data_IF_250882717436
#
_entry.id   IF_250882717436
#
_cell.length_a   1.000
_cell.length_b   1.000
_cell.length_c   1.000
_cell.angle_alpha   90.00
_cell.angle_beta   90.00
_cell.angle_gamma   90.00
#
_symmetry.space_group_name_H-M   'P 1'
#
loop_
_entity.id
_entity.type
_entity.pdbx_description
1 polymer ?
#
# COMPACT_ATOMS: atom_id res chain seq x y z
N UNK A 1 -47.56 37.53 40.65
CA UNK A 1 -46.14 36.98 39.90
C UNK A 1 -46.26 37.58 38.69
N UNK A 2 -45.04 37.89 37.79
CA UNK A 2 -45.22 38.28 36.06
C UNK A 2 -44.71 37.33 35.18
N UNK A 3 -46.41 36.37 34.78
CA UNK A 3 -45.76 35.29 34.16
C UNK A 3 -45.21 35.61 33.27
N UNK A 4 -44.51 35.30 32.36
CA UNK A 4 -43.64 35.56 31.30
C UNK A 4 -44.27 34.98 30.19
N UNK A 5 -44.77 35.59 29.01
CA UNK A 5 -45.98 35.14 27.73
C UNK A 5 -44.83 35.06 26.84
N UNK A 6 -44.19 33.48 27.35
CA UNK A 6 -43.41 32.74 26.60
C UNK A 6 -44.26 32.11 25.24
N UNK A 7 -45.49 32.28 24.95
CA UNK A 7 -46.07 32.08 23.88
C UNK A 7 -46.06 32.18 22.64
N UNK A 8 -45.55 33.74 22.75
CA UNK A 8 -45.41 34.38 21.21
C UNK A 8 -43.73 33.95 20.60
N UNK A 9 -42.98 33.80 21.58
CA UNK A 9 -41.72 33.77 21.60
C UNK A 9 -41.82 32.00 20.74
N UNK A 10 -42.38 30.70 21.41
CA UNK A 10 -42.53 29.62 21.15
C UNK A 10 -43.63 29.49 19.58
N UNK A 11 -44.15 30.53 19.25
CA UNK A 11 -44.73 30.26 18.23
C UNK A 11 -43.76 30.58 17.01
N UNK A 12 -42.99 31.79 17.11
CA UNK A 12 -41.53 32.14 16.14
C UNK A 12 -40.96 31.02 15.77
N UNK A 13 -40.71 30.22 16.79
CA UNK A 13 -39.61 28.89 17.02
C UNK A 13 -40.03 27.60 15.59
N UNK A 14 -41.63 27.64 15.95
CA UNK A 14 -42.07 26.42 14.96
C UNK A 14 -42.04 26.70 13.51
N UNK A 15 -41.88 27.89 13.33
CA UNK A 15 -42.02 28.37 11.94
C UNK A 15 -40.50 28.28 11.43
N UNK A 16 -39.55 28.48 12.36
CA UNK A 16 -37.88 28.15 11.99
C UNK A 16 -37.71 27.03 11.00
N UNK A 17 -37.72 27.22 9.86
CA UNK A 17 -37.04 26.29 8.83
C UNK A 17 -35.79 26.00 8.73
N UNK A 18 -35.03 25.13 9.16
CA UNK A 18 -33.22 24.98 9.07
C UNK A 18 -33.33 25.10 8.07
N UNK A 19 -31.52 25.85 7.22
CA UNK A 19 -31.42 26.32 6.23
C UNK A 19 -30.87 24.69 5.66
N UNK A 20 -30.93 24.30 4.84
CA UNK A 20 -30.91 23.19 3.51
C UNK A 20 -29.47 22.76 3.60
N UNK A 21 -28.61 23.48 3.81
CA UNK A 21 -27.27 23.26 3.85
C UNK A 21 -27.03 22.56 5.39
N UNK A 22 -27.72 22.53 6.62
CA UNK A 22 -27.77 22.37 7.78
C UNK A 22 -28.79 21.15 8.26
N UNK A 23 -29.47 20.71 7.18
CA UNK A 23 -30.20 19.23 7.02
C UNK A 23 -29.67 18.28 7.18
N UNK A 24 -28.25 18.17 7.38
CA UNK A 24 -27.57 16.82 7.07
C UNK A 24 -27.31 16.67 8.91
N UNK A 25 -27.69 17.62 9.59
CA UNK A 25 -27.80 17.17 11.06
C UNK A 25 -29.01 16.48 11.73
N UNK A 26 -30.00 16.69 10.83
CA UNK A 26 -31.41 16.16 11.36
C UNK A 26 -31.17 14.21 10.76
N UNK A 27 -30.48 13.97 10.25
CA UNK A 27 -30.46 12.62 10.13
C UNK A 27 -30.02 11.50 11.05
N UNK A 28 -30.32 11.79 12.23
CA UNK A 28 -30.45 11.47 13.39
C UNK A 28 -30.90 11.62 14.72
N UNK A 29 -32.10 11.95 14.60
CA UNK A 29 -33.47 12.23 15.41
C UNK A 29 -34.39 11.06 14.84
N UNK A 30 -34.63 10.36 15.45
CA UNK A 30 -35.42 9.49 14.89
C UNK A 30 -36.78 9.89 14.53
N UNK A 31 -37.33 10.06 13.66
CA UNK A 31 -38.55 10.23 13.11
C UNK A 31 -38.95 9.24 11.97
N UNK A 32 -39.73 7.97 12.44
CA UNK A 32 -40.04 7.13 11.43
C UNK A 32 -41.28 7.57 11.20
N UNK A 33 -41.58 7.38 9.50
CA UNK A 33 -42.58 7.87 8.68
C UNK A 33 -42.89 5.83 8.70
N UNK A 34 -44.01 5.69 9.62
CA UNK A 34 -45.30 4.62 8.89
C UNK A 34 -44.49 3.72 8.34
N UNK A 35 -44.64 2.31 9.00
CA UNK A 35 -44.76 0.75 8.45
C UNK A 35 -46.15 0.64 8.75
N UNK A 36 -46.71 -0.03 8.10
CA UNK A 36 -46.93 -2.06 8.76
C UNK A 36 -46.72 -2.66 7.53
N UNK A 37 -45.92 -3.71 7.40
CA UNK A 37 -45.79 -4.94 6.95
C UNK A 37 -44.60 -5.37 7.40
N UNK A 38 -44.19 -6.07 8.54
CA UNK A 38 -43.14 -7.28 8.95
C UNK A 38 -43.27 -8.17 7.80
N UNK A 39 -42.17 -8.70 7.27
CA UNK A 39 -41.19 -9.71 8.26
C UNK A 39 -40.04 -9.72 7.15
N UNK A 40 -38.66 -10.09 7.69
CA UNK A 40 -37.94 -11.27 8.13
C UNK A 40 -36.61 -11.26 9.02
N UNK A 41 -36.32 -11.45 10.35
CA UNK A 41 -34.97 -11.39 10.81
C UNK A 41 -33.86 -11.83 10.33
N UNK A 42 -32.69 -10.67 10.93
CA UNK A 42 -31.21 -10.68 10.59
C UNK A 42 -31.05 -10.21 11.77
N UNK A 43 -30.56 -11.02 12.80
CA UNK A 43 -30.60 -11.07 14.36
C UNK A 43 -29.13 -10.48 14.74
N UNK A 44 -30.17 -9.80 15.90
CA UNK A 44 -29.44 -8.42 16.68
C UNK A 44 -28.22 -9.36 17.78
N UNK A 45 -26.79 -8.76 17.30
CA UNK A 45 -25.60 -9.86 18.47
C UNK A 45 -26.20 -10.05 20.26
N UNK A 46 -26.81 -8.33 20.34
CA UNK A 46 -27.19 -8.77 21.62
C UNK A 46 -28.29 -9.35 22.27
N UNK A 47 -29.14 -9.63 21.16
CA UNK A 47 -30.69 -10.83 21.32
C UNK A 47 -29.67 -12.67 21.92
N UNK A 48 -28.47 -12.33 21.45
CA UNK A 48 -27.77 -13.59 21.33
C UNK A 48 -27.12 -13.93 23.03
N UNK A 49 -26.76 -12.61 23.59
CA UNK A 49 -26.07 -12.60 25.06
C UNK A 49 -27.24 -12.44 25.97
N UNK A 50 -28.17 -12.06 25.79
CA UNK A 50 -29.19 -11.97 26.64
C UNK A 50 -30.19 -13.49 26.68
N UNK A 51 -29.76 -14.09 27.73
CA UNK A 51 -30.17 -15.01 28.41
C UNK A 51 -29.05 -16.71 29.06
N UNK A 52 -28.02 -16.16 28.62
CA UNK A 52 -26.83 -17.04 29.48
C UNK A 52 -25.95 -16.47 30.41
N UNK A 53 -26.97 -17.07 31.81
CA UNK A 53 -25.91 -16.76 33.07
C UNK A 53 -24.39 -17.04 32.70
N UNK A 54 -23.96 -16.04 33.76
CA UNK A 54 -22.70 -15.62 33.77
C UNK A 54 -21.84 -16.80 34.77
N UNK A 55 -22.80 -17.81 35.07
CA UNK A 55 -22.12 -18.81 35.99
C UNK A 55 -22.08 -20.20 36.37
N UNK A 56 -22.22 -20.55 34.41
CA UNK A 56 -22.11 -21.82 34.15
C UNK A 56 -20.27 -22.41 33.98
N UNK A 57 -20.17 -23.61 35.32
CA UNK A 57 -18.47 -23.92 35.40
C UNK A 57 -18.16 -23.87 33.90
N UNK A 58 -16.76 -23.48 33.77
CA UNK A 58 -16.07 -23.64 32.29
C UNK A 58 -16.00 -25.71 31.97
N UNK A 59 -16.91 -25.76 31.17
CA UNK A 59 -16.30 -27.40 30.78
C UNK A 59 -14.98 -27.16 30.74
N UNK A 60 -13.95 -27.94 31.24
CA UNK A 60 -12.88 -28.43 30.52
C UNK A 60 -12.82 -28.69 29.12
N UNK A 61 -11.85 -27.78 28.30
CA UNK A 61 -11.59 -27.98 26.95
C UNK A 61 -11.21 -29.70 26.45
N UNK A 62 -12.25 -29.79 25.19
CA UNK A 62 -12.24 -31.75 25.28
C UNK A 62 -10.49 -32.01 25.09
N UNK A 63 -9.54 -33.12 25.27
CA UNK A 63 -8.23 -33.30 25.44
C UNK A 63 -7.57 -33.41 23.90
N UNK A 64 -8.15 -33.54 22.93
CA UNK A 64 -7.67 -33.60 21.75
C UNK A 64 -7.60 -31.63 21.21
N UNK A 65 -8.15 -30.88 21.79
CA UNK A 65 -7.55 -29.44 21.91
C UNK A 65 -6.69 -29.32 22.47
N UNK A 66 -6.69 -29.19 24.07
CA UNK A 66 -5.71 -29.10 25.08
C UNK A 66 -4.43 -29.77 24.50
N UNK A 67 -3.99 -31.38 23.70
CA UNK A 67 -3.41 -31.97 23.23
C UNK A 67 -2.51 -30.75 22.01
N UNK A 68 -3.38 -30.51 21.17
CA UNK A 68 -3.46 -30.05 20.12
C UNK A 68 -2.30 -28.32 20.11
N UNK A 69 -2.89 -27.96 21.53
CA UNK A 69 -2.23 -26.24 21.49
C UNK A 69 -1.23 -26.80 22.64
N UNK A 70 -0.56 -27.39 23.07
CA UNK A 70 0.85 -27.77 23.71
C UNK A 70 1.73 -28.50 22.96
N UNK A 71 1.49 -29.13 22.06
CA UNK A 71 2.36 -29.74 21.02
C UNK A 71 3.54 -28.31 20.35
N UNK A 72 4.77 -27.91 21.13
CA UNK A 72 5.52 -27.53 20.51
C UNK A 72 6.25 -27.90 19.72
N UNK A 73 6.48 -27.60 18.08
CA UNK A 73 7.66 -28.17 17.31
C UNK A 73 8.36 -28.97 17.80
N UNK A 74 8.90 -30.26 18.14
CA UNK A 74 10.14 -30.88 17.95
C UNK A 74 11.11 -31.21 16.91
N UNK A 75 11.98 -30.58 17.34
CA UNK A 75 12.91 -30.54 16.51
C UNK A 75 13.15 -30.10 14.93
N UNK A 76 13.98 -28.66 14.39
CA UNK A 76 15.05 -28.54 13.40
C UNK A 76 15.54 -27.42 14.11
N UNK A 77 17.10 -27.70 14.08
CA UNK A 77 18.07 -27.63 14.58
C UNK A 77 18.41 -26.49 13.91
N UNK A 78 18.29 -25.31 14.43
CA UNK A 78 19.02 -23.51 14.24
C UNK A 78 17.87 -22.55 14.82
N UNK A 79 18.01 -22.37 16.06
CA UNK A 79 17.57 -20.93 16.44
C UNK A 79 18.70 -19.59 16.19
N UNK A 80 18.31 -18.44 15.98
CA UNK A 80 19.14 -17.96 15.51
C UNK A 80 19.44 -17.31 16.85
N UNK A 81 21.18 -16.74 16.68
CA UNK A 81 22.09 -16.38 18.03
C UNK A 81 21.54 -15.20 17.80
N UNK A 82 21.13 -14.41 18.98
CA UNK A 82 21.00 -13.01 19.51
C UNK A 82 22.50 -13.00 20.08
N UNK A 83 22.92 -11.55 18.90
CA UNK A 83 24.20 -11.24 19.25
C UNK A 83 24.35 -10.09 20.73
N UNK A 84 24.66 -10.38 21.67
CA UNK A 84 24.87 -9.05 22.51
C UNK A 84 25.67 -8.03 22.64
N UNK A 85 25.04 -6.91 22.53
CA UNK A 85 25.78 -5.73 22.27
C UNK A 85 26.95 -5.47 23.51
N UNK A 86 28.08 -5.15 22.24
CA UNK A 86 29.01 -5.07 23.88
C UNK A 86 29.21 -3.66 24.17
N UNK A 87 28.98 -3.18 25.21
CA UNK A 87 29.23 -2.69 26.24
C UNK A 87 30.13 -2.19 26.52
N UNK A 88 31.13 -1.29 26.45
CA UNK A 88 32.46 -1.15 27.44
C UNK A 88 32.17 -0.79 28.99
N UNK A 89 32.91 -1.33 30.19
CA UNK A 89 33.42 -1.18 30.81
C UNK A 89 34.46 -1.98 31.53
N UNK A 90 35.58 -1.09 31.86
CA UNK A 90 36.93 -1.61 32.29
C UNK A 90 37.13 -2.89 33.71
N UNK A 91 38.31 -2.93 33.70
CA UNK A 91 38.79 -3.06 35.36
C UNK A 91 38.05 -4.20 35.91
N UNK A 92 39.18 -5.39 36.54
CA UNK A 92 39.24 -6.44 37.23
C UNK A 92 39.42 -7.39 37.11
N UNK A 93 40.47 -8.63 37.36
CA UNK A 93 40.68 -10.16 37.30
C UNK A 93 40.73 -10.54 39.12
N UNK A 94 40.02 -11.65 39.21
CA UNK A 94 42.05 -12.41 39.47
C UNK A 94 41.26 -13.77 38.85
N UNK A 95 42.36 -14.71 39.40
CA UNK A 95 43.09 -15.73 38.37
C UNK A 95 42.40 -16.85 39.63
N UNK A 96 42.04 -18.56 39.34
CA UNK A 96 42.52 -18.89 39.54
C UNK A 96 41.93 -20.04 38.42
N UNK A 97 43.51 -21.17 37.81
CA UNK A 97 43.57 -22.08 36.89
C UNK A 97 43.29 -23.33 37.45
N UNK A 98 43.22 -24.83 36.82
CA UNK A 98 44.15 -25.17 36.09
C UNK A 98 43.73 -25.78 34.84
N UNK A 99 44.61 -26.09 33.84
CA UNK A 99 44.63 -27.06 33.01
C UNK A 99 43.79 -26.88 31.21
N UNK A 100 44.16 -26.12 30.90
CA UNK A 100 44.14 -26.29 29.28
C UNK A 100 45.38 -25.16 28.26
N UNK A 101 46.19 -25.50 27.61
CA UNK A 101 47.32 -25.59 26.86
C UNK A 101 46.92 -24.15 26.43
N UNK A 102 47.38 -22.94 26.51
CA UNK A 102 46.94 -21.75 26.22
C UNK A 102 47.90 -21.68 25.11
N UNK A 103 47.48 -21.65 23.85
CA UNK A 103 48.28 -21.16 22.67
C UNK A 103 48.62 -19.76 22.95
N UNK A 104 50.17 -19.36 22.41
CA UNK A 104 50.50 -17.90 22.55
C UNK A 104 49.47 -16.83 22.21
N UNK A 105 49.86 -15.45 22.85
CA UNK A 105 49.05 -15.04 21.87
C UNK A 105 49.55 -14.67 20.40
N UNK A 106 48.74 -14.55 19.32
CA UNK A 106 48.84 -13.70 18.14
C UNK A 106 49.87 -12.67 18.51
N UNK A 107 51.27 -13.22 18.20
CA UNK A 107 52.47 -11.84 17.80
C UNK A 107 51.77 -10.96 17.08
N UNK A 108 51.95 -9.46 17.76
CA UNK A 108 51.74 -8.41 17.01
C UNK A 108 52.20 -8.45 15.49
N UNK A 109 52.93 -9.18 15.02
CA UNK A 109 52.73 -9.34 13.10
C UNK A 109 51.50 -10.06 13.15
N UNK A 110 51.14 -11.16 13.70
CA UNK A 110 49.90 -11.93 12.96
C UNK A 110 48.88 -10.79 13.56
N UNK A 111 48.65 -10.45 14.61
CA UNK A 111 47.30 -9.40 14.40
C UNK A 111 47.37 -8.22 13.54
N UNK A 112 48.07 -7.61 13.24
CA UNK A 112 48.35 -6.96 11.70
C UNK A 112 48.43 -7.54 10.30
N UNK A 113 48.57 -9.02 9.96
CA UNK A 113 47.92 -9.64 8.81
C UNK A 113 46.72 -9.85 9.45
N UNK A 114 46.46 -10.28 10.38
CA UNK A 114 45.11 -10.49 10.41
C UNK A 114 43.90 -9.37 10.23
N UNK A 115 44.42 -8.36 10.51
CA UNK A 115 43.63 -7.09 10.85
C UNK A 115 43.46 -6.95 9.21
N UNK A 116 44.77 -6.56 8.64
CA UNK A 116 44.60 -6.42 6.65
C UNK A 116 43.47 -7.10 6.14
N UNK A 117 44.16 -8.46 6.43
CA UNK A 117 43.36 -9.39 5.58
C UNK A 117 41.68 -9.41 5.95
N UNK A 118 41.12 -8.87 7.22
CA UNK A 118 39.79 -8.80 7.16
C UNK A 118 39.57 -7.43 6.86
N UNK A 119 40.41 -5.93 6.45
CA UNK A 119 39.85 -5.19 5.86
C UNK A 119 40.04 -5.18 4.72
N UNK A 120 40.89 -6.47 3.89
CA UNK A 120 40.70 -6.58 2.52
C UNK A 120 39.24 -6.92 2.21
N UNK A 121 39.07 -8.11 3.21
CA UNK A 121 37.63 -9.12 2.62
C UNK A 121 36.27 -8.41 2.76
N UNK A 122 36.75 -6.82 3.59
CA UNK A 122 35.57 -6.03 3.63
C UNK A 122 35.01 -5.10 2.16
N UNK A 123 36.62 -4.79 2.15
CA UNK A 123 36.71 -3.55 1.20
C UNK A 123 35.95 -4.56 -0.72
N UNK A 124 36.41 -5.97 -0.68
CA UNK A 124 36.13 -6.46 -1.80
C UNK A 124 34.67 -6.64 -1.98
N UNK A 125 33.73 -7.38 -0.35
CA UNK A 125 32.56 -7.33 -0.13
C UNK A 125 32.05 -6.27 -0.95
N UNK A 126 32.02 -4.98 0.00
CA UNK A 126 31.52 -3.43 -0.28
C UNK A 126 31.41 -3.06 -2.15
N UNK A 127 33.07 -3.21 -2.61
CA UNK A 127 33.17 -3.40 -4.22
C UNK A 127 32.00 -4.16 -4.77
N UNK A 128 32.04 -5.25 -4.34
CA UNK A 128 30.87 -6.41 -4.81
C UNK A 128 29.26 -5.77 -4.87
N UNK A 129 29.13 -5.41 -3.48
CA UNK A 129 27.86 -5.01 -3.17
C UNK A 129 27.63 -4.02 -4.10
N UNK A 130 28.38 -2.64 -4.17
CA UNK A 130 28.46 -1.39 -5.19
C UNK A 130 28.16 -2.00 -6.52
N UNK A 131 28.68 -2.90 -7.61
CA UNK A 131 28.62 -3.60 -8.56
C UNK A 131 27.36 -3.84 -8.89
N UNK A 132 27.12 -4.74 -7.65
CA UNK A 132 25.99 -5.30 -8.34
C UNK A 132 24.50 -4.44 -8.17
N UNK A 133 24.77 -3.19 -7.31
CA UNK A 133 23.70 -2.03 -7.22
C UNK A 133 23.82 -1.79 -8.81
N UNK A 134 24.71 -1.26 -8.76
CA UNK A 134 25.03 -0.54 -10.04
C UNK A 134 24.28 -0.97 -11.55
N UNK A 135 24.57 -2.26 -11.33
CA UNK A 135 24.25 -3.01 -12.32
C UNK A 135 22.10 -3.49 -12.59
N UNK A 136 22.23 -3.40 -11.08
CA UNK A 136 20.40 -3.07 -10.86
C UNK A 136 19.56 -1.84 -11.27
N UNK A 137 20.30 -0.83 -11.22
CA UNK A 137 19.92 0.43 -11.28
C UNK A 137 19.99 0.76 -12.72
N UNK A 138 21.04 0.36 -13.51
CA UNK A 138 21.08 0.02 -14.79
C UNK A 138 20.09 -0.78 -15.38
N UNK A 139 19.53 -1.95 -14.93
CA UNK A 139 18.49 -3.03 -15.72
C UNK A 139 17.19 -2.01 -14.94
N UNK A 140 17.00 -1.40 -14.28
CA UNK A 140 15.73 -0.85 -13.92
C UNK A 140 15.63 0.49 -14.64
N UNK A 141 16.60 1.30 -15.43
CA UNK A 141 16.57 2.49 -16.28
C UNK A 141 16.26 2.08 -17.17
N UNK A 142 17.02 0.66 -18.04
CA UNK A 142 16.38 0.45 -19.47
C UNK A 142 15.17 0.03 -19.76
N UNK A 143 14.54 -0.82 -18.17
CA UNK A 143 13.02 -1.58 -17.79
C UNK A 143 11.98 -0.41 -18.36
N UNK A 144 12.75 0.63 -17.27
CA UNK A 144 12.04 1.80 -17.15
C UNK A 144 11.25 2.65 -18.55
N UNK A 145 12.74 2.42 -19.60
CA UNK A 145 12.58 2.75 -20.69
C UNK A 145 11.39 2.25 -21.80
N UNK A 146 11.65 0.94 -21.42
CA UNK A 146 10.62 0.07 -22.02
C UNK A 146 9.00 0.51 -21.60
N UNK A 147 9.02 0.27 -20.06
CA UNK A 147 8.00 0.32 -19.84
C UNK A 147 6.91 2.11 -20.00
N UNK A 148 8.14 3.26 -20.49
CA UNK A 148 7.30 4.44 -20.86
C UNK A 148 7.01 4.26 -22.28
N UNK A 149 7.41 3.61 -22.97
CA UNK A 149 7.04 3.05 -24.30
C UNK A 149 5.58 2.39 -24.05
N UNK A 150 5.89 1.27 -23.54
CA UNK A 150 5.09 0.29 -23.05
C UNK A 150 3.48 0.83 -22.89
N UNK A 151 3.31 1.40 -21.68
CA UNK A 151 2.35 2.18 -20.84
C UNK A 151 1.71 3.51 -21.44
N UNK A 152 2.37 4.28 -22.36
CA UNK A 152 2.12 5.25 -22.75
C UNK A 152 0.65 5.32 -23.91
N UNK A 153 0.43 4.57 -24.79
CA UNK A 153 -1.03 4.12 -25.33
C UNK A 153 -2.23 3.96 -24.05
N UNK A 154 -1.54 2.63 -22.73
CA UNK A 154 -2.45 2.26 -22.34
C UNK A 154 -2.77 3.32 -21.67
N UNK A 155 -2.27 4.44 -21.18
CA UNK A 155 -2.60 6.03 -20.14
C UNK A 155 -3.25 6.79 -21.04
N UNK A 156 -3.15 6.51 -22.29
CA UNK A 156 -3.97 7.57 -23.60
C UNK A 156 -5.27 7.27 -23.39
N UNK A 157 -5.06 5.66 -23.22
CA UNK A 157 -6.70 5.40 -23.78
C UNK A 157 -7.54 5.16 -22.15
N UNK A 158 -6.63 5.37 -21.03
CA UNK A 158 -7.79 5.53 -19.87
C UNK A 158 -8.36 6.49 -20.10
N UNK A 159 -7.43 7.90 -20.50
CA UNK A 159 -7.43 9.03 -20.08
C UNK A 159 -8.75 9.82 -20.95
N UNK A 160 -9.08 8.93 -22.63
CA UNK A 160 -10.14 9.04 -23.12
C UNK A 160 -11.21 8.22 -23.47
N UNK A 161 -11.53 7.18 -22.27
CA UNK A 161 -12.54 6.70 -21.36
C UNK A 161 -13.10 7.89 -20.94
N UNK A 162 -15.06 8.43 -21.59
CA UNK A 162 -15.60 9.59 -21.09
C UNK A 162 -17.28 8.79 -20.27
N UNK A 163 -17.54 9.24 -20.06
CA UNK A 163 -18.90 9.03 -18.99
C UNK A 163 -20.13 10.19 -19.46
N UNK A 164 -21.28 9.59 -19.76
CA UNK A 164 -22.14 10.20 -20.31
C UNK A 164 -22.88 10.93 -18.77
N UNK A 165 -22.51 10.38 -17.63
CA UNK A 165 -23.52 11.37 -16.43
C UNK A 165 -21.88 12.34 -15.73
N UNK A 166 -20.93 12.38 -16.49
CA UNK A 166 -19.66 13.38 -16.40
C UNK A 166 -19.45 14.57 -17.07
N UNK A 167 -20.26 15.30 -17.15
CA UNK A 167 -20.40 16.95 -18.15
C UNK A 167 -19.64 17.50 -17.91
N UNK A 168 -18.42 17.75 -18.92
CA UNK A 168 -17.55 18.98 -18.20
C UNK A 168 -17.74 20.14 -19.97
N UNK A 169 -18.05 21.13 -19.88
CA UNK A 169 -18.14 22.21 -21.05
C UNK A 169 -19.21 21.63 -21.77
N UNK A 170 -20.34 21.28 -21.62
CA UNK A 170 -21.24 20.75 -22.39
C UNK A 170 -21.42 19.25 -22.99
N UNK A 171 -19.49 18.61 -23.02
CA UNK A 171 -19.52 17.47 -23.42
C UNK A 171 -19.28 16.18 -22.31
N UNK A 172 -19.67 14.85 -22.94
CA UNK A 172 -18.89 13.68 -21.91
C UNK A 172 -17.55 13.50 -21.76
N UNK A 173 -17.23 13.80 -20.23
CA UNK A 173 -15.99 13.93 -19.58
C UNK A 173 -14.99 12.91 -18.69
N UNK A 174 -14.27 12.60 -18.11
CA UNK A 174 -13.47 11.84 -17.45
C UNK A 174 -13.05 13.05 -16.65
N UNK A 175 -13.67 12.10 -15.19
CA UNK A 175 -13.33 12.83 -13.98
C UNK A 175 -11.72 12.42 -13.50
N UNK A 176 -11.36 11.76 -13.50
CA UNK A 176 -9.88 10.95 -13.44
C UNK A 176 -9.08 11.60 -14.30
N UNK A 177 -9.00 12.59 -15.02
CA UNK A 177 -7.94 13.31 -15.73
C UNK A 177 -7.74 14.72 -14.98
N UNK A 178 -8.12 15.53 -14.29
CA UNK A 178 -8.22 16.22 -13.91
C UNK A 178 -7.08 16.34 -12.43
N UNK A 179 -5.99 16.95 -12.61
CA UNK A 179 -4.96 16.74 -11.18
C UNK A 179 -5.47 17.79 -10.02
N UNK A 180 -5.88 16.93 -8.70
CA UNK A 180 -6.68 17.01 -7.76
C UNK A 180 -5.16 18.42 -7.05
N UNK A 181 -5.79 19.22 -6.82
CA UNK A 181 -4.55 20.14 -6.24
C UNK A 181 -5.76 20.98 -5.17
N UNK A 182 -5.45 21.36 -3.99
CA UNK A 182 -6.58 22.02 -3.55
C UNK A 182 -6.98 23.56 -3.69
N UNK A 183 -6.55 24.13 -4.73
CA UNK A 183 -6.38 25.02 -5.39
C UNK A 183 -7.92 24.39 -6.45
N UNK A 184 -7.27 23.44 -7.18
CA UNK A 184 -8.65 22.80 -8.41
C UNK A 184 -9.64 22.05 -7.65
N UNK A 185 -9.64 21.72 -6.30
CA UNK A 185 -10.67 20.87 -5.43
C UNK A 185 -11.99 21.97 -4.62
N UNK A 186 -10.80 23.27 -4.14
CA UNK A 186 -11.90 24.85 -4.14
C UNK A 186 -12.67 24.82 -5.29
N UNK A 187 -12.30 24.96 -6.47
CA UNK A 187 -12.78 25.04 -7.44
C UNK A 187 -14.34 24.22 -8.20
N UNK A 188 -13.62 22.90 -7.39
CA UNK A 188 -14.59 21.76 -7.78
C UNK A 188 -15.84 21.80 -6.91
N UNK A 189 -16.07 23.10 -5.62
CA UNK A 189 -16.85 22.53 -4.89
C UNK A 189 -16.44 21.52 -3.40
N UNK A 190 -15.27 21.13 -3.32
CA UNK A 190 -15.04 19.87 -2.72
C UNK A 190 -13.41 20.52 -1.63
N UNK A 191 -13.76 21.73 -1.19
CA UNK A 191 -12.12 22.26 -0.46
C UNK A 191 -11.82 20.95 0.66
N UNK A 192 -13.12 20.05 1.39
CA UNK A 192 -12.05 19.16 2.12
C UNK A 192 -12.21 17.75 1.74
N UNK A 193 -11.44 17.85 0.61
CA UNK A 193 -11.19 16.52 -0.33
C UNK A 193 -9.98 15.95 0.21
N UNK A 194 -8.83 16.34 0.81
CA UNK A 194 -7.58 16.59 1.16
C UNK A 194 -7.79 16.20 2.80
N UNK A 195 -8.84 16.44 3.49
CA UNK A 195 -8.87 15.87 5.12
C UNK A 195 -9.77 14.62 4.77
N UNK A 196 -10.20 14.13 3.88
CA UNK A 196 -10.21 12.30 3.47
C UNK A 196 -9.50 11.66 2.66
N UNK A 197 -8.59 12.27 2.00
CA UNK A 197 -7.58 11.76 0.73
C UNK A 197 -6.31 12.19 1.06
N UNK A 198 -5.36 11.61 1.48
CA UNK A 198 -3.89 11.82 2.17
C UNK A 198 -2.89 11.64 0.96
N UNK A 199 -3.06 10.41 -0.29
CA UNK A 199 -1.94 10.25 -1.00
C UNK A 199 -2.95 10.56 -2.09
N UNK A 200 -2.79 12.15 -3.20
CA UNK A 200 -4.28 12.01 -4.51
C UNK A 200 -3.06 11.71 -5.35
N UNK A 201 -4.12 10.74 -6.84
CA UNK A 201 -3.47 9.92 -8.03
C UNK A 201 -4.92 10.53 -8.66
N UNK A 202 -4.51 10.86 -10.35
CA UNK A 202 -5.00 11.09 -11.07
C UNK A 202 -4.34 10.87 -12.71
N UNK A 203 -5.08 10.53 -13.75
CA UNK A 203 -4.41 9.98 -14.71
C UNK A 203 -3.20 11.15 -15.62
N UNK A 204 -3.54 12.09 -14.65
CA UNK A 204 -2.76 13.31 -15.14
C UNK A 204 -1.10 13.01 -14.45
N UNK A 205 -1.47 13.37 -13.31
CA UNK A 205 0.23 12.22 -13.19
C UNK A 205 0.52 11.34 -13.41
N UNK A 206 -0.45 10.03 -13.69
CA UNK A 206 -0.04 8.73 -14.30
C UNK A 206 0.59 9.07 -15.18
N UNK A 207 0.35 10.45 -16.47
CA UNK A 207 0.89 10.36 -17.58
C UNK A 207 1.99 11.03 -17.60
N UNK A 208 2.39 12.03 -16.69
CA UNK A 208 3.64 12.42 -16.40
C UNK A 208 4.63 11.60 -16.11
N UNK A 209 4.24 10.82 -15.07
CA UNK A 209 5.04 9.53 -14.41
C UNK A 209 5.70 8.71 -15.57
N UNK A 210 4.92 8.48 -16.47
CA UNK A 210 5.14 7.42 -17.54
C UNK A 210 5.83 8.72 -18.65
N UNK A 211 5.67 9.66 -18.60
CA UNK A 211 6.21 10.72 -19.52
C UNK A 211 8.10 10.78 -19.18
N UNK A 212 8.15 10.41 -17.66
CA UNK A 212 9.02 11.17 -17.21
C UNK A 212 9.97 9.65 -17.14
N UNK A 213 9.35 8.03 -17.57
CA UNK A 213 10.15 7.16 -17.10
C UNK A 213 10.41 6.42 -16.03
N UNK A 214 9.22 6.61 -14.82
CA UNK A 214 9.29 6.54 -13.54
C UNK A 214 8.89 5.34 -13.16
N UNK A 215 8.30 4.78 -14.08
CA UNK A 215 7.71 2.95 -13.60
C UNK A 215 8.70 2.23 -14.29
N UNK A 216 9.58 1.77 -13.38
CA UNK A 216 10.53 0.54 -13.27
C UNK A 216 9.60 -0.94 -13.41
N UNK A 217 8.49 -0.85 -12.85
CA UNK A 217 7.72 -2.10 -13.12
C UNK A 217 6.17 -1.60 -13.48
N UNK A 218 5.14 -2.77 -13.90
CA UNK A 218 3.96 -3.13 -14.40
C UNK A 218 3.53 -2.51 -13.27
N UNK A 219 3.47 -3.06 -12.08
CA UNK A 219 2.67 -3.09 -10.71
C UNK A 219 2.77 -1.45 -10.18
N UNK A 220 3.97 -1.01 -10.03
CA UNK A 220 3.74 0.52 -9.97
C UNK A 220 2.84 1.37 -10.44
N UNK A 221 2.09 0.85 -11.96
CA UNK A 221 1.24 1.45 -12.47
C UNK A 221 -0.05 1.36 -11.70
N UNK A 222 -0.37 -0.12 -11.92
CA UNK A 222 -1.18 -0.85 -11.26
C UNK A 222 -1.78 -0.16 -9.53
N UNK A 223 -0.47 0.25 -8.65
CA UNK A 223 -0.30 0.29 -7.53
C UNK A 223 -1.07 2.06 -7.42
N UNK A 224 -0.95 2.74 -8.39
CA UNK A 224 -1.31 4.46 -8.71
C UNK A 224 -2.59 3.75 -9.12
N UNK A 225 -3.23 3.11 -10.44
CA UNK A 225 -4.45 3.43 -10.99
C UNK A 225 -5.53 2.68 -9.56
N UNK A 226 -5.18 1.58 -8.63
CA UNK A 226 -5.80 1.27 -7.02
C UNK A 226 -5.87 2.34 -6.67
N UNK A 227 -4.76 3.23 -6.40
CA UNK A 227 -4.95 4.45 -5.07
C UNK A 227 -5.48 6.00 -5.71
N UNK A 228 -5.52 5.70 -7.38
CA UNK A 228 -7.18 6.77 -7.36
C UNK A 228 -8.50 6.11 -7.54
N UNK A 229 -8.54 5.03 -7.98
CA UNK A 229 -9.69 4.23 -7.80
C UNK A 229 -10.32 4.12 -6.28
N UNK A 230 -9.09 3.64 -5.07
CA UNK A 230 -9.63 3.83 -4.43
C UNK A 230 -9.86 5.29 -3.50
N UNK A 231 -9.23 6.00 -3.74
CA UNK A 231 -9.61 7.91 -3.63
C UNK A 231 -10.94 7.73 -3.61
N UNK A 232 -11.31 7.70 -4.85
CA UNK A 232 -12.28 8.15 -5.12
C UNK A 232 -13.98 7.10 -4.51
N UNK A 233 -13.05 6.27 -4.75
CA UNK A 233 -14.71 5.09 -3.33
C UNK A 233 -14.62 5.54 -2.04
N UNK A 234 -13.51 6.05 -1.52
CA UNK A 234 -13.75 6.66 -0.24
C UNK A 234 -13.75 7.87 -0.10
N UNK A 235 -13.81 8.92 -1.28
CA UNK A 235 -14.52 10.30 -0.78
C UNK A 235 -15.82 10.08 -1.01
N UNK A 236 -16.40 9.50 -2.19
CA UNK A 236 -17.48 9.17 -3.12
C UNK A 236 -18.78 8.52 -2.60
N UNK A 237 -19.58 7.73 -1.77
CA UNK A 237 -20.14 7.49 -1.06
C UNK A 237 -20.78 5.91 -2.55
N UNK A 238 -21.54 4.64 -1.99
CA UNK A 238 -21.89 4.05 -2.91
C UNK A 238 -22.88 4.44 -3.55
N UNK A 239 -23.05 4.26 -5.05
CA UNK A 239 -24.33 4.46 -6.14
C UNK A 239 -23.93 5.69 -6.19
N UNK A 240 -22.76 6.61 -5.91
CA UNK A 240 -22.87 8.44 -6.50
C UNK A 240 -21.98 7.73 -7.97
N UNK A 241 -22.15 8.55 -9.14
CA UNK A 241 -21.45 8.45 -10.21
C UNK A 241 -20.54 8.04 -10.23
N UNK A 242 -19.72 9.31 -9.62
CA UNK A 242 -18.14 8.73 -9.48
C UNK A 242 -17.48 8.08 -8.86
N UNK A 243 -18.31 7.20 -7.89
CA UNK A 243 -18.10 5.99 -7.01
C UNK A 243 -17.90 4.30 -8.28
N UNK A 244 -18.85 4.93 -9.42
CA UNK A 244 -19.36 3.54 -10.16
C UNK A 244 -18.10 3.96 -11.17
N UNK A 245 -17.69 4.83 -11.50
CA UNK A 245 -16.55 5.51 -12.83
C UNK A 245 -15.51 4.79 -12.50
N UNK A 246 -15.05 4.77 -10.81
CA UNK A 246 -13.83 4.16 -9.84
C UNK A 246 -13.75 2.84 -10.08
N UNK A 247 -14.99 1.90 -10.05
CA UNK A 247 -14.64 0.65 -10.36
C UNK A 247 -14.73 0.26 -12.34
N UNK A 248 -15.91 1.27 -12.68
CA UNK A 248 -15.45 0.40 -14.18
C UNK A 248 -13.86 1.36 -15.02
N UNK A 249 -13.00 1.78 -14.16
CA UNK A 249 -11.59 2.45 -14.97
C UNK A 249 -10.79 1.19 -14.42
N UNK A 250 -11.20 0.85 -13.14
CA UNK A 250 -10.19 0.09 -12.15
C UNK A 250 -10.42 -1.85 -13.26
N UNK A 251 -11.84 -1.82 -13.57
CA UNK A 251 -12.30 -3.10 -14.52
C UNK A 251 -11.88 -3.29 -15.98
N UNK A 252 -11.90 -1.56 -16.55
CA UNK A 252 -10.91 -1.86 -17.80
C UNK A 252 -9.60 -1.71 -17.64
N UNK A 253 -8.65 -1.32 -17.06
CA UNK A 253 -7.46 -1.86 -16.58
C UNK A 253 -7.34 -3.19 -16.43
N UNK A 254 -7.92 -3.99 -15.77
CA UNK A 254 -7.52 -5.10 -15.18
C UNK A 254 -7.50 -6.45 -16.44
N UNK A 255 -8.53 -5.79 -17.27
CA UNK A 255 -9.02 -6.38 -18.27
C UNK A 255 -7.73 -6.79 -19.63
N UNK A 256 -7.12 -5.64 -19.16
CA UNK A 256 -5.44 -5.36 -20.29
C UNK A 256 -4.63 -5.73 -19.60
N UNK A 257 -4.48 -5.99 -18.36
CA UNK A 257 -3.21 -5.56 -17.25
C UNK A 257 -2.18 -7.09 -17.94
N UNK A 258 -2.96 -8.27 -18.05
CA UNK A 258 -2.71 -9.39 -18.42
C UNK A 258 -1.95 -9.20 -19.94
N UNK A 259 -2.18 -8.45 -20.58
CA UNK A 259 -1.52 -8.73 -22.11
C UNK A 259 -0.40 -7.67 -21.91
N UNK A 260 -0.58 -6.90 -21.34
CA UNK A 260 0.72 -5.58 -21.08
C UNK A 260 1.85 -6.74 -20.61
N UNK A 261 1.10 -7.00 -19.40
CA UNK A 261 2.35 -7.85 -18.60
C UNK A 261 3.25 -8.99 -19.68
N UNK A 262 2.51 -9.68 -20.06
CA UNK A 262 2.68 -10.95 -21.34
C UNK A 262 3.94 -10.00 -22.59
N UNK A 263 3.50 -9.07 -22.90
CA UNK A 263 4.35 -8.06 -23.92
C UNK A 263 5.54 -7.75 -23.10
N UNK A 264 5.51 -7.14 -21.90
CA UNK A 264 6.48 -6.79 -21.20
C UNK A 264 7.43 -7.64 -20.75
N UNK A 265 7.08 -8.66 -20.52
CA UNK A 265 8.09 -9.94 -20.71
C UNK A 265 8.47 -10.34 -21.65
N UNK A 266 7.79 -10.63 -22.79
CA UNK A 266 8.65 -11.19 -24.19
C UNK A 266 9.60 -9.66 -25.12
N UNK A 267 9.22 -8.75 -24.54
CA UNK A 267 10.21 -7.34 -24.73
C UNK A 267 11.49 -7.33 -24.02
N UNK A 268 11.26 -7.89 -22.88
CA UNK A 268 12.40 -8.31 -21.59
C UNK A 268 13.09 -9.43 -21.99
N UNK A 269 12.96 -10.43 -22.48
CA UNK A 269 13.49 -11.23 -22.98
C UNK A 269 14.47 -11.52 -24.26
N UNK A 270 13.56 -10.45 -25.30
CA UNK A 270 14.23 -10.72 -26.28
C UNK A 270 15.48 -9.46 -26.59
N UNK A 271 15.55 -8.39 -25.81
CA UNK A 271 16.50 -7.53 -24.82
C UNK A 271 17.29 -8.39 -24.86
N UNK A 272 17.59 -9.55 -23.84
CA UNK A 272 18.59 -10.83 -23.14
C UNK A 272 19.24 -11.19 -24.33
N UNK A 273 18.39 -11.59 -25.47
CA UNK A 273 18.68 -12.25 -26.63
C UNK A 273 19.52 -11.29 -27.54
N UNK A 274 19.32 -10.50 -28.01
CA UNK A 274 19.86 -9.80 -28.89
C UNK A 274 21.25 -9.16 -28.03
N UNK A 275 21.50 -8.73 -26.34
CA UNK A 275 22.61 -8.64 -25.96
C UNK A 275 23.56 -9.80 -25.52
N UNK A 276 22.87 -11.30 -25.64
CA UNK A 276 23.64 -12.70 -25.63
C UNK A 276 24.49 -12.61 -27.43
N UNK A 277 23.33 -12.27 -28.28
CA UNK A 277 23.73 -12.66 -30.04
C UNK A 277 25.24 -11.52 -30.11
N UNK A 278 24.64 -10.25 -29.52
CA UNK A 278 25.84 -9.09 -30.00
C UNK A 278 27.12 -9.31 -29.41
N UNK A 279 27.12 -10.55 -28.00
CA UNK A 279 28.38 -10.65 -27.27
C UNK A 279 29.01 -12.04 -28.05
N UNK A 280 28.48 -13.31 -28.63
CA UNK A 280 28.49 -13.93 -29.43
C UNK A 280 29.49 -13.35 -30.51
N UNK A 281 28.68 -12.55 -31.11
CA UNK A 281 29.14 -11.95 -32.38
C UNK A 281 30.63 -11.02 -32.14
N UNK A 282 31.10 -10.23 -31.34
CA UNK A 282 32.08 -9.88 -30.93
C UNK A 282 33.48 -10.67 -30.30
N UNK A 283 33.03 -11.79 -29.84
CA UNK A 283 33.94 -12.70 -29.26
C UNK A 283 34.22 -13.47 -30.45
N UNK A 284 33.74 -14.09 -31.33
CA UNK A 284 34.47 -14.44 -32.50
C UNK A 284 34.86 -13.17 -33.46
N UNK A 285 34.74 -12.17 -33.68
CA UNK A 285 35.39 -11.13 -34.38
C UNK A 285 37.24 -11.08 -33.51
N UNK A 286 36.57 -11.33 -32.06
CA UNK A 286 38.28 -11.64 -31.67
C UNK A 286 39.66 -12.67 -31.36
N UNK A 287 38.52 -13.63 -32.37
CA UNK A 287 39.23 -14.76 -32.54
C UNK A 287 39.86 -15.02 -34.33
N UNK A 288 39.57 -14.10 -34.87
CA UNK A 288 39.61 -13.73 -36.71
C UNK A 288 40.54 -12.64 -36.87
#
# INVERSE_FOLDING_TARGET
MAHYKLETQLSKMKDATLPQTYHHLLRGVGEQRDSPAAQEAKGDLLSLLEGVPFDRPIEPLPENVVKSALQLPAGSKSGPVLHPLKGRTSTIRPCKAPGLIHAPPPTSKERATQAEKQKGKSKDDKERKEKKEKKKKKREREDASLLQKLLAPLVTELRALTWAGWVVSGKPGNPFVQKFTRENCKRLGVPNYFDYVKDPMDLTRMKEKVEHAEYSKIDQLTADVKLMAANAKTFNRVGEPVHQMAIEIEQLYESKLADYKKTFEELQQERKKRKKDKKKRKDKKKDK
#
